data_IF_096286836217
#
_entry.id   IF_096286836217
#
_cell.length_a   1.000
_cell.length_b   1.000
_cell.length_c   1.000
_cell.angle_alpha   90.00
_cell.angle_beta   90.00
_cell.angle_gamma   90.00
#
_symmetry.space_group_name_H-M   'P 1'
#
loop_
_entity.id
_entity.type
_entity.pdbx_description
1 polymer ?
#
# COMPACT_ATOMS: atom_id res chain seq x y z
N UNK A 1 -5.32 53.94 -6.89
CA UNK A 1 -5.71 53.23 -6.10
C UNK A 1 -6.79 52.35 -6.29
N UNK A 2 -7.88 52.08 -7.31
CA UNK A 2 -7.95 51.08 -8.07
C UNK A 2 -7.38 50.03 -8.70
N UNK A 3 -6.23 50.81 -9.83
CA UNK A 3 -5.74 50.56 -10.57
C UNK A 3 -5.03 48.95 -9.66
N UNK A 4 -3.80 49.75 -8.27
CA UNK A 4 -3.17 48.85 -7.31
C UNK A 4 -3.67 47.85 -6.72
N UNK A 5 -5.03 48.36 -6.64
CA UNK A 5 -5.79 47.00 -6.30
C UNK A 5 -6.33 45.78 -6.82
N UNK A 6 -6.67 46.21 -7.94
CA UNK A 6 -6.50 45.09 -9.25
C UNK A 6 -5.52 43.77 -9.88
N UNK A 7 -4.42 44.71 -9.34
CA UNK A 7 -2.75 43.99 -9.82
C UNK A 7 -2.99 43.37 -8.46
N UNK A 8 -2.47 43.60 -7.36
CA UNK A 8 -2.64 42.71 -6.15
C UNK A 8 -3.56 41.57 -6.28
N UNK A 9 -5.34 41.68 -6.60
CA UNK A 9 -6.41 40.54 -6.78
C UNK A 9 -6.07 39.59 -7.61
N UNK A 10 -4.94 39.80 -9.18
CA UNK A 10 -4.26 39.15 -10.14
C UNK A 10 -3.08 38.48 -9.85
N UNK A 11 -2.47 39.09 -8.81
CA UNK A 11 -1.06 38.34 -8.27
C UNK A 11 -1.33 37.15 -7.19
N UNK A 12 -2.47 37.32 -6.36
CA UNK A 12 -2.81 36.19 -5.66
C UNK A 12 -3.67 35.28 -6.30
N UNK A 13 -4.22 35.67 -7.40
CA UNK A 13 -5.00 34.72 -8.13
C UNK A 13 -3.92 33.74 -9.38
N UNK A 14 -3.14 34.57 -9.75
CA UNK A 14 -1.93 33.89 -10.44
C UNK A 14 -1.60 32.96 -9.43
N UNK A 15 -0.97 32.96 -8.22
CA UNK A 15 -0.19 32.54 -7.30
C UNK A 15 -1.54 31.02 -7.01
N UNK A 16 -2.73 31.15 -6.52
CA UNK A 16 -3.37 30.30 -6.89
C UNK A 16 -3.04 29.02 -7.79
N UNK A 17 -3.71 30.23 -8.81
CA UNK A 17 -3.58 28.61 -10.22
C UNK A 17 -1.72 28.27 -10.80
N UNK A 18 -0.75 29.00 -10.36
CA UNK A 18 0.30 28.21 -10.35
C UNK A 18 0.24 27.07 -9.25
N UNK A 19 -0.34 27.45 -7.85
CA UNK A 19 -0.15 26.38 -7.06
C UNK A 19 -1.28 25.29 -6.91
N UNK A 20 -2.40 25.54 -8.12
CA UNK A 20 -3.06 24.39 -7.98
C UNK A 20 -2.42 23.29 -9.35
N UNK A 21 -1.80 24.03 -10.49
CA UNK A 21 -1.22 23.69 -11.87
C UNK A 21 0.13 22.46 -11.00
N UNK A 22 1.01 23.26 -10.59
CA UNK A 22 1.59 22.24 -9.35
C UNK A 22 1.46 21.02 -8.79
N UNK A 23 0.20 21.08 -8.14
CA UNK A 23 -0.55 19.90 -7.49
C UNK A 23 -0.93 19.17 -8.04
N UNK A 24 -1.67 19.69 -9.25
CA UNK A 24 -2.30 18.79 -10.44
C UNK A 24 -1.12 18.04 -10.90
N UNK A 25 0.44 18.72 -11.42
CA UNK A 25 1.53 18.28 -11.63
C UNK A 25 2.18 17.28 -10.56
N UNK A 26 1.95 17.26 -9.11
CA UNK A 26 2.67 16.59 -8.54
C UNK A 26 1.78 15.00 -8.30
N UNK A 27 -0.10 15.28 -8.27
CA UNK A 27 -0.35 14.42 -8.27
C UNK A 27 -0.46 13.51 -9.07
N UNK A 28 -0.28 13.87 -10.79
CA UNK A 28 -0.04 13.37 -12.40
C UNK A 28 1.49 12.78 -11.91
N UNK A 29 2.28 12.96 -11.77
CA UNK A 29 3.76 12.50 -11.63
C UNK A 29 3.80 11.62 -10.47
N UNK A 30 2.92 11.92 -9.69
CA UNK A 30 2.98 10.76 -8.57
C UNK A 30 2.21 9.12 -9.02
N UNK A 31 1.42 9.25 -9.84
CA UNK A 31 0.75 8.33 -10.30
C UNK A 31 1.40 7.77 -11.43
N UNK A 32 2.20 8.82 -12.53
CA UNK A 32 3.30 8.16 -13.29
C UNK A 32 4.65 7.35 -12.61
N UNK A 33 4.75 8.58 -11.71
CA UNK A 33 6.39 7.66 -11.05
C UNK A 33 6.23 6.36 -10.24
N UNK A 34 4.94 5.99 -9.54
CA UNK A 34 4.35 5.15 -9.23
C UNK A 34 3.95 3.89 -10.27
N UNK A 35 3.83 4.04 -11.46
CA UNK A 35 3.68 3.28 -12.53
C UNK A 35 4.74 2.77 -13.04
N UNK A 36 5.80 3.71 -13.40
CA UNK A 36 7.36 3.51 -13.46
C UNK A 36 8.06 2.75 -12.53
N UNK A 37 8.04 3.06 -11.18
CA UNK A 37 8.47 2.34 -10.09
C UNK A 37 8.02 0.92 -10.49
N UNK A 38 6.94 0.41 -10.46
CA UNK A 38 5.89 -0.63 -10.78
C UNK A 38 6.90 -1.89 -12.02
N UNK A 39 6.74 -0.78 -13.17
CA UNK A 39 7.40 -1.35 -14.49
C UNK A 39 9.03 -1.75 -13.88
N UNK A 40 10.03 -0.78 -13.42
CA UNK A 40 11.31 -1.25 -13.19
C UNK A 40 11.24 -2.02 -12.50
N UNK A 41 10.31 -2.57 -11.45
CA UNK A 41 10.48 -4.02 -10.24
C UNK A 41 10.15 -5.19 -11.29
N UNK A 42 9.14 -5.10 -12.31
CA UNK A 42 8.37 -6.56 -12.68
C UNK A 42 9.76 -6.47 -13.53
N UNK A 43 10.48 -5.68 -14.12
CA UNK A 43 11.48 -5.84 -15.17
C UNK A 43 13.22 -6.78 -14.49
N UNK A 44 12.83 -5.95 -13.14
CA UNK A 44 14.24 -6.34 -12.23
C UNK A 44 13.83 -8.09 -12.23
N UNK A 45 12.56 -8.00 -11.84
CA UNK A 45 12.28 -9.58 -11.57
C UNK A 45 12.14 -10.41 -12.75
N UNK A 46 11.87 -10.08 -13.91
CA UNK A 46 12.12 -10.81 -15.41
C UNK A 46 13.81 -10.85 -15.30
N UNK A 47 14.36 -10.35 -15.28
CA UNK A 47 16.02 -10.25 -15.78
C UNK A 47 16.53 -11.46 -14.51
N UNK A 48 15.78 -11.21 -13.28
CA UNK A 48 16.56 -12.55 -12.55
C UNK A 48 16.13 -13.72 -12.75
N UNK A 49 14.78 -13.66 -13.08
CA UNK A 49 14.15 -14.80 -14.15
C UNK A 49 14.87 -15.55 -15.10
N UNK A 50 15.55 -15.13 -15.79
CA UNK A 50 16.12 -15.06 -17.05
C UNK A 50 17.79 -15.64 -16.22
N UNK A 51 18.27 -15.27 -15.82
CA UNK A 51 19.51 -15.33 -15.33
C UNK A 51 19.76 -16.67 -14.77
N UNK A 52 18.74 -16.84 -14.12
CA UNK A 52 18.43 -18.56 -13.50
C UNK A 52 17.88 -19.76 -13.98
N UNK A 53 17.31 -19.05 -15.43
CA UNK A 53 16.50 -20.08 -17.02
C UNK A 53 15.80 -20.60 -16.16
N UNK A 54 14.75 -19.96 -15.18
CA UNK A 54 13.37 -20.46 -14.84
C UNK A 54 12.78 -20.66 -16.21
N UNK A 55 11.83 -22.08 -16.26
CA UNK A 55 10.72 -21.81 -17.69
C UNK A 55 9.80 -21.00 -17.45
N UNK A 56 9.66 -20.90 -18.56
CA UNK A 56 8.38 -19.41 -18.75
C UNK A 56 7.09 -19.36 -18.15
N UNK A 57 6.46 -20.63 -18.04
CA UNK A 57 5.27 -21.45 -17.45
C UNK A 57 5.35 -20.63 -15.89
N UNK A 58 6.40 -20.67 -15.46
CA UNK A 58 6.73 -20.09 -13.56
C UNK A 58 7.32 -18.83 -13.69
N UNK A 59 7.71 -18.30 -14.40
CA UNK A 59 7.97 -17.33 -14.84
C UNK A 59 7.45 -16.40 -14.76
N UNK A 60 6.22 -17.10 -15.61
CA UNK A 60 4.82 -15.80 -16.10
C UNK A 60 4.25 -16.36 -14.84
N UNK A 61 3.94 -17.54 -13.85
CA UNK A 61 2.71 -17.07 -12.99
C UNK A 61 3.41 -16.02 -11.48
N UNK A 62 5.33 -15.99 -11.66
CA UNK A 62 5.46 -15.27 -10.37
C UNK A 62 5.48 -13.85 -10.89
N UNK A 63 5.33 -13.27 -12.26
CA UNK A 63 5.15 -12.02 -12.90
C UNK A 63 3.75 -11.81 -12.56
N UNK A 64 2.43 -12.41 -12.55
CA UNK A 64 1.25 -12.57 -12.42
C UNK A 64 0.55 -12.47 -11.11
N UNK A 65 2.11 -13.19 -9.94
CA UNK A 65 1.77 -12.64 -8.66
C UNK A 65 1.82 -11.49 -8.39
N UNK A 66 3.10 -10.71 -8.35
CA UNK A 66 3.77 -9.19 -8.23
C UNK A 66 2.99 -8.48 -8.88
N UNK A 67 2.18 -8.70 -9.78
CA UNK A 67 1.34 -7.77 -10.57
C UNK A 67 0.20 -7.64 -9.86
N UNK A 68 -0.42 -8.41 -9.05
CA UNK A 68 -1.66 -8.92 -8.37
C UNK A 68 -1.10 -8.10 -6.80
N UNK A 69 -0.05 -8.49 -6.37
CA UNK A 69 0.52 -8.57 -4.99
C UNK A 69 0.67 -6.32 -4.75
N UNK A 70 0.90 -5.78 -6.44
CA UNK A 70 1.34 -4.04 -6.66
C UNK A 70 0.27 -4.10 -6.62
N UNK A 71 -1.05 -4.01 -7.01
CA UNK A 71 -2.21 -3.54 -6.90
C UNK A 71 -2.97 -3.64 -5.98
N UNK A 72 -2.79 -5.10 -5.51
CA UNK A 72 -3.12 -5.08 -3.61
C UNK A 72 -2.68 -4.14 -2.88
N UNK A 73 -1.23 -4.28 -3.24
CA UNK A 73 -0.49 -3.47 -1.99
C UNK A 73 -1.34 -1.95 -1.76
N UNK A 74 -1.94 -1.04 -3.24
CA UNK A 74 -2.52 -0.22 -2.79
C UNK A 74 -3.62 0.06 -2.54
N UNK A 75 -4.56 -1.10 -1.79
CA UNK A 75 -5.81 -1.25 -1.07
C UNK A 75 -5.20 -1.63 0.25
N UNK A 76 -4.26 -2.40 0.73
CA UNK A 76 -3.20 -3.01 1.90
C UNK A 76 -3.11 -1.83 2.88
N UNK A 77 -2.56 -0.59 2.12
CA UNK A 77 -1.79 0.22 2.53
C UNK A 77 -3.44 1.28 3.29
N UNK A 78 -4.19 1.63 2.29
CA UNK A 78 -5.43 2.00 2.58
C UNK A 78 -5.67 1.44 4.12
N UNK A 79 -5.47 -0.13 4.65
CA UNK A 79 -5.92 -0.62 5.66
C UNK A 79 -5.44 -0.25 6.53
N UNK A 80 -3.98 -0.60 6.50
CA UNK A 80 -3.12 -0.52 7.21
C UNK A 80 -2.89 0.54 7.97
N UNK A 81 -3.23 2.02 7.33
CA UNK A 81 -3.64 3.66 7.68
C UNK A 81 -4.37 3.38 8.62
N UNK A 82 -5.64 2.78 8.60
CA UNK A 82 -7.10 2.88 9.06
C UNK A 82 -7.17 2.04 9.83
N UNK A 83 -6.30 1.05 10.36
CA UNK A 83 -5.70 0.14 10.93
C UNK A 83 -4.72 1.20 12.42
N UNK A 84 -3.79 2.16 12.04
CA UNK A 84 -3.31 2.65 12.28
C UNK A 84 -3.69 3.79 13.11
N UNK A 85 -4.93 4.49 12.49
CA UNK A 85 -6.01 5.21 12.98
C UNK A 85 -6.63 5.08 14.20
N UNK A 86 -7.06 3.92 13.79
CA UNK A 86 -7.62 3.00 15.52
C UNK A 86 -7.08 3.52 16.67
N UNK A 87 -8.02 3.95 18.03
CA UNK A 87 -7.34 3.94 19.12
C UNK A 87 -6.54 2.56 19.61
N UNK A 88 -5.83 2.22 20.65
CA UNK A 88 -5.05 1.33 20.94
C UNK A 88 -5.81 0.25 21.53
N UNK A 89 -6.88 0.51 21.80
CA UNK A 89 -8.36 -0.11 22.42
C UNK A 89 -8.89 -0.85 21.22
N UNK A 90 -9.25 -0.28 20.55
CA UNK A 90 -10.13 -0.69 19.14
C UNK A 90 -9.13 -1.71 18.40
N UNK A 91 -7.83 -1.09 17.72
CA UNK A 91 -6.39 -2.21 17.34
C UNK A 91 -6.73 -3.47 17.76
N UNK A 92 -6.75 -3.64 19.37
CA UNK A 92 -6.67 -4.88 20.07
C UNK A 92 -7.59 -6.04 19.68
N UNK A 93 -8.87 -5.25 19.20
CA UNK A 93 -10.10 -6.13 19.23
C UNK A 93 -10.39 -6.43 17.73
N UNK A 94 -9.91 -5.56 16.91
CA UNK A 94 -9.76 -5.73 15.01
C UNK A 94 -9.03 -6.58 15.08
N UNK A 95 -7.84 -6.87 15.23
CA UNK A 95 -6.72 -7.60 15.23
C UNK A 95 -7.11 -9.12 15.68
N UNK A 96 -7.48 -8.86 16.85
CA UNK A 96 -8.02 -9.70 17.59
C UNK A 96 -9.15 -10.53 16.16
N UNK A 97 -9.99 -9.99 15.68
CA UNK A 97 -11.09 -10.44 14.88
C UNK A 97 -10.40 -11.22 13.39
N UNK A 98 -9.60 -10.24 12.87
CA UNK A 98 -8.66 -10.26 11.79
C UNK A 98 -7.76 -12.11 11.41
N UNK A 99 -7.78 -11.93 13.02
CA UNK A 99 -6.81 -12.73 13.24
C UNK A 99 -7.35 -14.57 13.70
N UNK A 100 -8.57 -14.24 14.45
CA UNK A 100 -9.41 -15.56 14.43
C UNK A 100 -9.77 -16.39 13.48
N UNK A 101 -9.88 -15.89 12.13
CA UNK A 101 -10.17 -16.66 11.09
C UNK A 101 -8.96 -17.66 10.61
N UNK A 102 -7.59 -17.06 10.93
CA UNK A 102 -6.46 -17.24 10.54
C UNK A 102 -5.72 -18.80 11.24
N UNK A 103 -6.68 -18.63 13.03
CA UNK A 103 -6.17 -18.87 14.27
C UNK A 103 -7.06 -20.50 14.08
N UNK A 104 -8.27 -19.92 14.11
CA UNK A 104 -9.20 -21.21 13.33
C UNK A 104 -8.62 -22.46 12.54
N UNK A 105 -8.26 -21.85 11.21
CA UNK A 105 -7.91 -22.59 10.00
C UNK A 105 -6.64 -23.52 10.11
N UNK A 106 -5.29 -23.38 11.56
CA UNK A 106 -4.30 -24.10 11.78
C UNK A 106 -5.17 -25.33 12.37
N UNK A 107 -4.48 -26.61 12.40
CA UNK A 107 -4.77 -27.93 13.01
C UNK A 107 -3.70 -27.83 13.83
N UNK A 108 -2.86 -27.21 13.58
CA UNK A 108 -1.90 -27.62 14.73
C UNK A 108 -1.86 -26.53 16.07
N UNK A 109 -2.66 -25.54 16.04
CA UNK A 109 -3.27 -24.77 17.27
C UNK A 109 -4.53 -25.24 18.09
N UNK A 110 -5.04 -26.06 17.43
CA UNK A 110 -6.14 -26.78 18.64
C UNK A 110 -6.29 -27.69 19.61
N UNK A 111 -4.59 -27.74 19.40
CA UNK A 111 -4.06 -28.81 20.49
C UNK A 111 -2.87 -28.59 21.55
N UNK A 112 -2.75 -27.35 21.74
CA UNK A 112 -1.94 -26.53 22.69
C UNK A 112 -2.61 -25.42 23.40
N UNK A 113 -1.69 -25.11 24.59
CA UNK A 113 -2.66 -24.08 25.84
C UNK A 113 -2.92 -22.74 25.13
N UNK A 114 -4.36 -22.30 26.02
CA UNK A 114 -4.69 -20.98 25.88
C UNK A 114 -3.39 -19.88 25.84
N UNK A 115 -2.84 -20.03 26.32
CA UNK A 115 -1.69 -18.98 27.04
C UNK A 115 -0.87 -18.54 25.17
N UNK A 116 -0.84 -20.10 24.56
CA UNK A 116 0.41 -19.65 23.35
C UNK A 116 -0.36 -19.09 22.13
N UNK A 117 -1.83 -19.40 22.26
CA UNK A 117 -2.80 -18.63 21.00
C UNK A 117 -2.47 -16.90 21.57
N UNK A 118 -2.51 -16.69 22.76
CA UNK A 118 -2.83 -15.21 22.55
C UNK A 118 -1.22 -14.65 22.35
N UNK A 119 -0.22 -15.29 22.53
CA UNK A 119 1.13 -14.67 21.84
C UNK A 119 1.00 -14.84 20.36
N UNK A 120 0.73 -15.75 19.50
CA UNK A 120 1.16 -15.90 18.42
C UNK A 120 -0.07 -15.10 17.94
N UNK A 121 -1.27 -14.82 18.40
CA UNK A 121 -2.33 -13.62 18.13
C UNK A 121 -1.81 -12.47 17.61
N UNK A 122 -0.94 -12.05 18.96
CA UNK A 122 0.16 -10.46 19.06
C UNK A 122 1.25 -10.63 18.44
N UNK A 123 1.47 -11.61 17.90
CA UNK A 123 3.20 -11.62 16.95
C UNK A 123 2.40 -11.66 15.35
N UNK A 124 1.28 -11.71 15.03
CA UNK A 124 0.63 -12.11 13.52
C UNK A 124 0.11 -10.93 13.44
N UNK A 125 1.02 -9.69 12.90
CA UNK A 125 0.73 -8.40 12.40
C UNK A 125 -0.28 -9.08 11.29
N UNK A 126 -1.34 -8.54 10.81
CA UNK A 126 -2.27 -8.84 9.54
C UNK A 126 -1.20 -7.72 8.31
N UNK A 127 -0.55 -8.93 7.31
CA UNK A 127 -0.47 -7.97 6.11
C UNK A 127 -0.53 -7.60 5.33
#
# INVERSE_FOLDING_TARGET
VFANLYMIIGMVMFGLLVGTIANALTRASASASQLYRFRKKISAVSRWLEEYHIPEATAKQVQTYFSEVWVNRNETSLDSEIFNELPTFLRARVAMYVTTDLVITMPVLKAQEAGLQSLVASALRPV
#
